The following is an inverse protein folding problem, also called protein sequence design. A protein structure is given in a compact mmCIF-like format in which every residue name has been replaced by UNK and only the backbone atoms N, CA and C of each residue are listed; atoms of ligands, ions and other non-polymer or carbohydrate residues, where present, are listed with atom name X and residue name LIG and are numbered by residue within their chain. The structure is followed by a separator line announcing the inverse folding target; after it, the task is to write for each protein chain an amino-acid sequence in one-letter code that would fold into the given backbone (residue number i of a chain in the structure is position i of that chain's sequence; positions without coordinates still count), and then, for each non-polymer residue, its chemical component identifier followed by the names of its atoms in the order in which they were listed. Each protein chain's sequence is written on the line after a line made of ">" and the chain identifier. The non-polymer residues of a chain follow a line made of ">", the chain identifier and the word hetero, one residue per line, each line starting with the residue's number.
data_IF_000475324698
#
_entry.id   IF_000475324698
#
_cell.length_a   1.000
_cell.length_b   1.000
_cell.length_c   1.000
_cell.angle_alpha   90.00
_cell.angle_beta   90.00
_cell.angle_gamma   90.00
#
_symmetry.space_group_name_H-M   'P 1'
#
loop_
_entity.id
_entity.type
_entity.pdbx_description
1 polymer ?
#
# COMPACT_ATOMS: atom_id res chain seq x y z
N UNK A 1 57.47 -12.01 49.22
CA UNK A 1 57.00 -12.16 50.64
C UNK A 1 55.79 -11.49 50.58
N UNK A 2 54.34 -12.27 50.80
CA UNK A 2 52.98 -12.18 50.78
C UNK A 2 52.58 -10.88 51.82
N UNK A 3 51.78 -10.24 51.74
CA UNK A 3 50.11 -9.93 52.62
C UNK A 3 49.46 -9.99 51.99
N UNK A 4 47.84 -10.43 52.29
CA UNK A 4 47.12 -10.38 51.81
C UNK A 4 45.77 -9.43 52.14
N UNK A 5 45.04 -8.82 51.76
CA UNK A 5 44.06 -8.14 52.64
C UNK A 5 42.58 -8.99 51.98
N UNK A 6 41.80 -8.61 52.83
CA UNK A 6 40.63 -9.86 52.71
C UNK A 6 39.25 -8.82 52.05
N UNK A 7 38.40 -9.85 51.26
CA UNK A 7 37.69 -9.53 50.93
C UNK A 7 36.23 -9.60 51.77
N UNK A 8 35.58 -8.68 51.80
CA UNK A 8 34.24 -8.32 52.60
C UNK A 8 33.09 -8.28 51.73
N UNK A 9 32.39 -9.52 51.66
CA UNK A 9 30.55 -10.03 50.39
C UNK A 9 30.25 -9.36 51.74
N UNK A 10 28.88 -7.99 51.04
CA UNK A 10 27.75 -7.87 51.74
C UNK A 10 26.45 -8.61 51.71
N UNK A 11 25.89 -8.49 52.84
CA UNK A 11 25.22 -9.45 53.41
C UNK A 11 23.84 -9.66 52.91
N UNK A 12 23.23 -10.93 52.62
CA UNK A 12 22.07 -11.57 51.60
C UNK A 12 21.31 -10.86 51.93
N UNK A 13 20.93 -10.10 53.17
CA UNK A 13 19.68 -9.45 54.26
C UNK A 13 19.09 -8.61 53.52
N UNK A 14 19.50 -7.60 52.75
CA UNK A 14 19.22 -6.55 52.12
C UNK A 14 18.51 -6.56 51.08
N UNK A 15 17.94 -7.88 49.86
CA UNK A 15 17.51 -8.10 49.14
C UNK A 15 16.35 -9.04 49.26
N UNK A 16 16.38 -9.92 50.74
CA UNK A 16 15.20 -9.83 51.04
C UNK A 16 13.96 -9.32 51.18
N UNK A 17 14.04 -7.96 52.34
CA UNK A 17 13.31 -7.33 52.44
C UNK A 17 12.48 -6.47 51.29
N UNK A 18 13.58 -6.27 50.16
CA UNK A 18 12.82 -5.49 48.97
C UNK A 18 11.81 -6.27 47.91
N UNK A 19 12.14 -7.83 47.88
CA UNK A 19 11.17 -8.30 46.74
C UNK A 19 9.87 -8.52 47.43
N UNK A 20 9.61 -8.21 49.03
CA UNK A 20 7.92 -8.60 49.59
C UNK A 20 7.22 -7.82 49.63
N UNK A 21 7.88 -5.85 49.47
CA UNK A 21 6.66 -5.39 49.25
C UNK A 21 6.35 -4.97 47.85
N UNK A 22 6.98 -5.66 47.02
CA UNK A 22 6.64 -5.67 45.27
C UNK A 22 5.73 -6.66 45.30
N UNK A 23 5.45 -8.20 45.61
CA UNK A 23 4.78 -9.25 46.31
C UNK A 23 3.17 -8.72 46.13
N UNK A 24 3.25 -8.06 47.42
CA UNK A 24 2.10 -7.94 47.80
C UNK A 24 0.81 -6.36 47.21
N UNK A 25 1.66 -5.65 46.08
CA UNK A 25 1.15 -4.67 45.40
C UNK A 25 0.75 -5.14 44.17
N UNK A 26 1.43 -6.57 43.37
CA UNK A 26 0.85 -6.67 42.16
C UNK A 26 -0.14 -8.21 42.27
N UNK A 27 -0.56 -8.63 43.76
CA UNK A 27 -1.45 -9.26 43.95
C UNK A 27 -3.02 -8.77 44.59
N UNK A 28 -2.27 -7.30 44.05
CA UNK A 28 -3.78 -6.16 44.89
C UNK A 28 -4.37 -5.69 43.65
N UNK A 29 -3.94 -6.07 42.79
CA UNK A 29 -4.39 -5.37 41.30
C UNK A 29 -5.24 -5.92 40.19
N UNK A 30 -4.78 -7.47 40.49
CA UNK A 30 -5.11 -8.22 39.58
C UNK A 30 -6.84 -9.41 40.40
N UNK A 31 -7.18 -8.49 41.05
CA UNK A 31 -8.06 -9.13 41.80
C UNK A 31 -10.07 -8.88 41.92
N UNK A 32 -10.16 -7.44 41.31
CA UNK A 32 -11.17 -6.72 40.94
C UNK A 32 -11.15 -6.16 39.66
N UNK A 33 -11.88 -6.90 38.69
CA UNK A 33 -12.89 -7.00 37.65
C UNK A 33 -12.66 -8.21 36.40
N UNK A 34 -13.85 -9.33 36.10
CA UNK A 34 -13.92 -10.06 34.96
C UNK A 34 -14.72 -9.91 34.06
N UNK A 35 -14.52 -9.78 32.49
CA UNK A 35 -15.20 -10.48 32.32
C UNK A 35 -15.34 -12.08 31.44
N UNK A 36 -16.06 -12.76 31.06
CA UNK A 36 -16.57 -13.44 30.31
C UNK A 36 -15.66 -14.32 29.60
N UNK A 37 -15.84 -15.86 29.66
CA UNK A 37 -15.28 -17.03 28.73
C UNK A 37 -16.10 -17.61 28.30
N UNK A 38 -15.91 -17.40 27.19
CA UNK A 38 -16.66 -18.58 26.44
C UNK A 38 -15.21 -19.13 25.14
N UNK A 39 -15.07 -20.56 25.73
CA UNK A 39 -14.18 -21.42 24.93
C UNK A 39 -14.63 -22.57 24.29
N UNK A 40 -15.24 -22.85 22.89
CA UNK A 40 -14.77 -24.32 22.70
C UNK A 40 -13.20 -24.74 22.36
N UNK A 41 -12.87 -25.88 23.28
CA UNK A 41 -11.84 -26.43 23.14
C UNK A 41 -12.11 -27.17 21.26
N UNK A 42 -10.77 -27.32 20.82
CA UNK A 42 -10.19 -28.28 20.06
C UNK A 42 -8.84 -28.20 19.97
N UNK A 43 -8.51 -29.12 20.58
CA UNK A 43 -7.13 -29.72 20.57
C UNK A 43 -6.40 -29.74 19.28
N UNK A 44 -4.89 -29.33 19.30
CA UNK A 44 -3.88 -30.27 18.32
C UNK A 44 -3.95 -29.89 16.44
N UNK A 45 -3.49 -28.97 15.95
CA UNK A 45 -3.12 -29.18 14.70
C UNK A 45 -2.27 -28.07 13.70
N UNK A 46 -1.18 -28.75 13.50
CA UNK A 46 0.38 -27.69 13.05
C UNK A 46 -0.06 -26.32 13.16
N UNK A 47 1.31 -25.79 13.20
CA UNK A 47 1.37 -24.33 12.36
C UNK A 47 1.59 -24.07 11.52
N UNK A 48 0.67 -23.94 10.48
CA UNK A 48 0.34 -23.98 9.07
C UNK A 48 -0.59 -22.35 9.36
N UNK A 49 -0.14 -21.38 9.61
CA UNK A 49 -0.72 -20.23 9.21
C UNK A 49 -1.93 -20.29 8.41
N UNK A 50 -3.23 -20.02 9.13
CA UNK A 50 -4.25 -20.18 7.66
C UNK A 50 -3.68 -18.84 7.38
N UNK A 51 -3.58 -18.28 5.97
CA UNK A 51 -2.79 -17.90 4.76
C UNK A 51 -4.63 -16.96 5.22
N UNK A 52 -4.47 -15.59 4.96
CA UNK A 52 -5.35 -14.52 5.03
C UNK A 52 -6.48 -14.70 3.81
N UNK A 53 -7.19 -14.34 3.18
CA UNK A 53 -7.75 -14.44 2.11
C UNK A 53 -6.81 -13.54 1.43
N UNK A 54 -6.69 -13.94 0.01
CA UNK A 54 -5.84 -12.82 -0.51
C UNK A 54 -6.67 -11.10 -1.13
N UNK A 55 -7.60 -11.24 -1.19
CA UNK A 55 -8.36 -10.32 -1.16
C UNK A 55 -8.11 -9.48 0.16
N UNK A 56 -7.97 -9.74 1.35
CA UNK A 56 -7.37 -8.88 2.71
C UNK A 56 -6.51 -8.42 2.90
N UNK A 57 -5.44 -8.86 1.95
CA UNK A 57 -4.30 -8.66 1.44
C UNK A 57 -4.08 -7.41 0.57
N UNK A 58 -5.11 -7.01 0.01
CA UNK A 58 -4.93 -5.44 -1.39
C UNK A 58 -5.69 -4.05 -0.53
N UNK A 59 -5.14 -3.02 -1.04
CA UNK A 59 -5.91 -1.90 -0.52
C UNK A 59 -7.39 -1.81 -0.50
N UNK A 60 -8.43 -1.35 0.19
CA UNK A 60 -9.63 -1.73 -0.02
C UNK A 60 -10.13 -0.46 -0.64
N UNK A 61 -11.39 -0.58 -1.02
CA UNK A 61 -11.82 0.89 -1.71
C UNK A 61 -12.27 1.44 -0.58
N UNK A 62 -12.21 2.89 -0.50
CA UNK A 62 -12.92 4.16 0.04
C UNK A 62 -14.17 4.13 0.67
N UNK A 63 -14.77 4.09 1.71
CA UNK A 63 -15.74 3.85 2.19
C UNK A 63 -16.69 4.77 2.67
N UNK A 64 -15.92 6.46 1.96
CA UNK A 64 -16.62 7.71 1.44
C UNK A 64 -17.10 7.90 0.28
N UNK A 65 -18.49 8.51 0.02
CA UNK A 65 -18.80 8.52 -1.22
C UNK A 65 -18.79 10.17 -2.21
N UNK A 66 -17.24 10.97 -1.68
CA UNK A 66 -17.16 11.51 -2.25
C UNK A 66 -16.46 11.04 -3.17
N UNK A 67 -15.42 9.87 -3.64
CA UNK A 67 -14.85 9.43 -4.70
C UNK A 67 -16.04 8.27 -5.43
N UNK A 68 -16.26 8.75 -6.65
CA UNK A 68 -17.73 8.07 -7.61
C UNK A 68 -16.74 6.91 -8.15
N UNK A 69 -15.36 7.14 -8.37
CA UNK A 69 -14.52 6.50 -9.41
C UNK A 69 -14.54 6.33 -10.64
N UNK A 70 -13.65 6.28 -11.92
CA UNK A 70 -13.63 6.58 -13.63
C UNK A 70 -15.26 5.85 -14.03
N UNK A 71 -15.17 4.57 -13.69
CA UNK A 71 -16.49 3.54 -14.50
C UNK A 71 -17.60 5.17 -14.33
N UNK A 72 -18.15 5.53 -13.30
CA UNK A 72 -19.53 6.67 -12.99
C UNK A 72 -18.86 7.59 -14.30
N UNK A 73 -17.95 8.07 -14.97
CA UNK A 73 -17.68 9.42 -15.88
C UNK A 73 -18.29 8.59 -17.24
N UNK A 74 -17.73 7.35 -17.25
CA UNK A 74 -18.09 7.15 -18.69
C UNK A 74 -19.51 7.07 -19.77
N UNK A 75 -20.25 7.15 -19.08
CA UNK A 75 -21.97 7.50 -20.03
C UNK A 75 -21.77 8.63 -20.68
N UNK A 76 -21.22 10.01 -19.53
CA UNK A 76 -21.17 11.12 -20.32
C UNK A 76 -20.11 11.40 -20.96
N UNK A 77 -19.19 11.06 -20.89
CA UNK A 77 -17.76 11.52 -21.17
C UNK A 77 -17.03 10.29 -21.70
N UNK A 78 -17.64 9.89 -22.98
CA UNK A 78 -17.10 8.63 -23.48
C UNK A 78 -16.03 8.73 -23.93
N UNK A 79 -15.42 10.03 -24.72
CA UNK A 79 -14.49 10.30 -25.99
C UNK A 79 -13.56 9.87 -24.59
N UNK A 80 -13.08 10.90 -23.84
CA UNK A 80 -12.25 11.36 -22.95
C UNK A 80 -12.00 9.71 -21.76
N UNK A 81 -13.15 9.36 -21.68
CA UNK A 81 -12.86 7.77 -20.74
C UNK A 81 -12.01 7.20 -21.97
N UNK A 82 -12.51 7.12 -23.12
CA UNK A 82 -11.36 6.02 -23.73
C UNK A 82 -10.29 6.19 -24.24
N UNK A 83 -9.60 7.77 -24.67
CA UNK A 83 -8.98 8.42 -24.57
C UNK A 83 -7.92 8.12 -23.19
N UNK A 84 -8.48 8.63 -21.67
CA UNK A 84 -7.96 7.99 -20.44
C UNK A 84 -7.45 6.76 -20.35
N UNK A 85 -8.45 5.57 -20.87
CA UNK A 85 -7.93 4.16 -20.62
C UNK A 85 -6.92 3.60 -21.79
N UNK A 86 -6.22 4.57 -22.79
CA UNK A 86 -5.29 4.04 -23.20
C UNK A 86 -4.12 4.72 -23.12
N UNK A 87 -4.10 5.49 -21.75
CA UNK A 87 -2.66 5.98 -20.93
C UNK A 87 -2.08 5.40 -20.22
N UNK A 88 -0.88 5.97 -19.78
CA UNK A 88 -0.17 5.44 -18.60
C UNK A 88 -0.66 5.60 -17.19
N UNK A 89 -1.45 6.24 -17.20
CA UNK A 89 -2.21 7.09 -15.77
C UNK A 89 -2.74 6.15 -15.50
N UNK A 90 -3.86 5.76 -16.20
CA UNK A 90 -5.06 4.23 -15.78
C UNK A 90 -4.48 3.05 -15.33
N UNK A 91 -2.84 2.65 -15.88
CA UNK A 91 -2.22 1.37 -15.92
C UNK A 91 -0.94 1.66 -14.87
N UNK A 92 -0.73 2.75 -14.08
CA UNK A 92 0.09 3.22 -13.52
C UNK A 92 -0.14 2.11 -12.10
N UNK A 93 -1.09 1.91 -11.63
CA UNK A 93 -0.98 0.67 -10.60
C UNK A 93 -2.31 0.27 -10.68
N UNK A 94 -2.35 -1.64 -10.71
CA UNK A 94 -3.27 -2.35 -11.24
C UNK A 94 -3.01 -3.79 -10.44
N UNK A 95 -4.51 -4.51 -10.35
CA UNK A 95 -4.70 -5.58 -10.11
C UNK A 95 -3.86 -6.28 -11.16
N UNK A 96 -2.85 -7.15 -10.57
CA UNK A 96 -2.22 -8.39 -11.26
C UNK A 96 -3.70 -9.24 -11.76
N UNK A 97 -3.48 -9.25 -13.35
CA UNK A 97 -3.84 -10.19 -14.34
C UNK A 97 -3.55 -10.72 -15.32
N UNK A 98 -3.59 -12.21 -16.21
CA UNK A 98 -3.04 -11.74 -17.75
C UNK A 98 -3.41 -10.52 -18.34
N UNK A 99 -4.63 -9.57 -18.65
CA UNK A 99 -4.47 -8.19 -18.69
C UNK A 99 -3.00 -7.60 -18.32
N UNK A 100 -2.46 -7.21 -17.18
CA UNK A 100 -2.06 -6.03 -16.60
C UNK A 100 -0.44 -6.40 -16.71
N UNK A 101 -0.20 -7.84 -16.69
CA UNK A 101 1.26 -8.37 -16.24
C UNK A 101 1.41 -8.73 -17.81
N UNK A 102 2.83 -7.50 -17.69
CA UNK A 102 3.41 -7.98 -18.87
C UNK A 102 4.97 -8.96 -19.22
N UNK A 103 5.28 -9.13 -17.81
CA UNK A 103 6.86 -9.80 -17.53
C UNK A 103 6.52 -11.41 -17.38
N UNK A 104 7.48 -12.21 -17.61
CA UNK A 104 7.45 -13.49 -17.54
C UNK A 104 7.72 -14.37 -16.10
N UNK A 105 6.62 -14.93 -15.73
CA UNK A 105 5.86 -15.65 -14.89
C UNK A 105 6.24 -17.20 -15.25
N UNK A 106 7.04 -17.17 -16.10
CA UNK A 106 7.21 -18.77 -16.67
C UNK A 106 8.22 -19.76 -16.05
N UNK A 107 8.46 -19.68 -14.87
CA UNK A 107 9.59 -20.49 -13.78
C UNK A 107 11.00 -20.03 -13.62
N UNK A 108 11.39 -18.51 -14.26
CA UNK A 108 12.70 -18.21 -14.13
C UNK A 108 12.89 -17.74 -12.75
N UNK A 109 14.04 -18.14 -12.21
CA UNK A 109 14.27 -17.71 -11.05
C UNK A 109 15.78 -16.55 -10.88
N UNK A 110 15.73 -16.11 -10.09
CA UNK A 110 16.79 -14.94 -9.56
C UNK A 110 16.84 -15.03 -7.94
N UNK A 111 18.44 -14.25 -7.65
CA UNK A 111 18.88 -14.60 -6.18
C UNK A 111 18.68 -12.96 -5.89
N UNK A 112 18.12 -13.17 -4.91
CA UNK A 112 18.69 -11.56 -3.78
C UNK A 112 18.48 -12.08 -2.52
N UNK A 113 19.72 -11.06 -1.91
CA UNK A 113 20.53 -10.91 -0.91
C UNK A 113 20.30 -12.85 0.24
N UNK A 114 20.89 -13.96 -0.99
CA UNK A 114 20.84 -15.43 -0.29
C UNK A 114 20.00 -15.83 -0.22
N UNK A 115 18.94 -15.35 -1.26
CA UNK A 115 17.21 -16.06 -1.56
C UNK A 115 17.28 -16.33 -3.04
N UNK A 116 16.60 -17.23 -2.93
CA UNK A 116 16.12 -17.97 -4.82
C UNK A 116 14.72 -17.27 -4.93
N UNK A 117 14.60 -16.64 -5.71
CA UNK A 117 12.79 -16.13 -5.85
C UNK A 117 12.74 -16.86 -7.49
N UNK A 118 11.86 -17.59 -7.36
CA UNK A 118 10.72 -18.40 -8.72
C UNK A 118 9.30 -17.97 -8.92
N UNK A 119 9.66 -16.95 -10.15
CA UNK A 119 8.60 -16.36 -10.58
C UNK A 119 7.63 -17.60 -11.50
N UNK A 120 6.37 -17.83 -10.64
CA UNK A 120 5.57 -18.66 -11.79
C UNK A 120 3.76 -18.13 -11.74
N UNK A 121 3.31 -18.25 -13.03
CA UNK A 121 1.92 -18.36 -12.85
C UNK A 121 1.37 -19.53 -13.15
N UNK A 122 -0.28 -19.54 -11.81
CA UNK A 122 -0.97 -20.88 -11.68
C UNK A 122 -2.46 -20.30 -11.61
N UNK A 123 -2.72 -20.54 -13.16
CA UNK A 123 -4.02 -20.02 -14.20
C UNK A 123 -4.00 -18.52 -14.23
N UNK A 124 -4.71 -17.56 -13.76
CA UNK A 124 -4.92 -16.19 -14.11
C UNK A 124 -3.89 -15.49 -12.31
N UNK A 125 -3.17 -16.30 -11.94
CA UNK A 125 -2.76 -16.08 -10.29
C UNK A 125 -1.14 -15.95 -10.68
N UNK A 126 -0.85 -15.22 -9.70
CA UNK A 126 0.56 -14.90 -10.01
C UNK A 126 1.35 -15.04 -8.58
N UNK A 127 2.94 -15.83 -8.99
CA UNK A 127 3.40 -16.33 -7.67
C UNK A 127 4.59 -16.33 -7.49
N UNK A 128 5.38 -16.21 -6.38
CA UNK A 128 6.60 -16.41 -6.17
C UNK A 128 6.91 -17.58 -5.17
N UNK A 129 7.76 -18.51 -5.26
CA UNK A 129 8.41 -18.95 -4.41
C UNK A 129 9.87 -18.63 -4.44
N UNK A 130 10.42 -18.55 -2.71
CA UNK A 130 11.06 -17.99 -1.87
C UNK A 130 11.82 -19.01 -1.62
N UNK A 131 12.65 -19.55 -1.60
CA UNK A 131 13.51 -20.34 -0.90
C UNK A 131 15.07 -20.54 -0.57
N UNK A 132 15.97 -20.40 0.28
CA UNK A 132 17.16 -20.63 0.72
C UNK A 132 18.23 -20.71 -0.49
N UNK A 133 18.96 -20.10 -0.52
CA UNK A 133 20.03 -20.52 -1.80
C UNK A 133 21.09 -21.42 -1.39
N UNK A 134 21.61 -21.69 -0.37
CA UNK A 134 22.08 -22.64 0.44
C UNK A 134 21.15 -23.83 0.54
N UNK A 135 20.33 -24.60 1.00
CA UNK A 135 19.00 -25.44 1.20
C UNK A 135 19.02 -25.55 -0.74
N UNK A 136 18.68 -24.54 -1.09
CA UNK A 136 18.58 -25.01 -2.89
C UNK A 136 19.42 -26.07 -3.19
N UNK A 137 20.65 -25.62 -2.70
CA UNK A 137 22.15 -25.88 -3.65
C UNK A 137 22.59 -27.41 -2.76
N UNK A 138 22.50 -27.40 -2.10
CA UNK A 138 22.71 -28.40 -0.88
C UNK A 138 21.66 -29.73 -1.58
N UNK A 139 20.29 -29.65 -1.73
CA UNK A 139 19.68 -30.95 -2.16
C UNK A 139 18.56 -30.28 -3.77
N UNK A 140 19.06 -30.04 -4.85
CA UNK A 140 18.69 -29.60 -5.84
C UNK A 140 17.14 -30.55 -5.93
N UNK A 141 17.20 -31.63 -6.24
CA UNK A 141 16.08 -32.46 -6.46
C UNK A 141 14.95 -32.46 -5.48
N UNK A 142 14.86 -31.84 -3.99
CA UNK A 142 14.17 -31.82 -2.96
C UNK A 142 13.48 -30.24 -2.81
N UNK A 143 12.16 -30.41 -2.48
CA UNK A 143 11.47 -29.30 -2.40
C UNK A 143 11.86 -28.62 -0.99
N UNK A 144 12.28 -27.36 -0.58
CA UNK A 144 12.80 -26.90 0.75
C UNK A 144 11.47 -26.72 1.13
N UNK A 145 11.24 -27.43 2.29
CA UNK A 145 10.16 -27.08 3.28
C UNK A 145 9.96 -26.25 4.09
N UNK A 146 10.54 -25.27 3.98
CA UNK A 146 10.30 -23.79 4.41
C UNK A 146 10.23 -22.45 3.59
N UNK A 147 10.22 -23.24 2.37
CA UNK A 147 9.70 -22.25 1.11
C UNK A 147 8.37 -21.71 1.39
N UNK A 148 8.72 -20.46 0.82
CA UNK A 148 7.67 -19.54 1.36
C UNK A 148 7.05 -19.52 -0.23
N UNK A 149 5.61 -19.40 -0.14
CA UNK A 149 4.99 -19.25 -1.68
C UNK A 149 4.00 -18.10 -1.62
N UNK A 150 4.47 -16.96 -1.93
CA UNK A 150 3.28 -15.74 -2.10
C UNK A 150 2.55 -15.59 -3.24
N UNK A 151 1.69 -15.07 -3.33
CA UNK A 151 0.66 -14.85 -4.60
C UNK A 151 0.59 -13.32 -4.15
N UNK A 152 1.08 -12.77 -5.33
CA UNK A 152 1.04 -11.59 -5.54
C UNK A 152 -0.01 -10.47 -6.44
N UNK A 153 -0.10 -9.50 -5.81
CA UNK A 153 -1.37 -8.95 -5.97
C UNK A 153 -1.37 -7.68 -6.78
N UNK A 154 -0.45 -6.42 -7.08
CA UNK A 154 -0.45 -5.58 -7.21
C UNK A 154 0.53 -5.30 -8.22
N UNK A 155 0.25 -4.67 -9.41
CA UNK A 155 1.51 -4.32 -10.55
C UNK A 155 1.82 -2.94 -10.55
N UNK A 156 2.92 -2.27 -10.63
CA UNK A 156 2.96 -0.68 -10.94
C UNK A 156 4.22 -0.07 -12.11
N UNK A 157 3.33 0.29 -12.74
CA UNK A 157 4.12 0.95 -14.08
C UNK A 157 3.50 0.01 -15.21
N UNK A 158 3.93 0.39 -16.36
CA UNK A 158 3.14 -0.50 -17.71
C UNK A 158 3.81 0.17 -19.16
N UNK A 159 4.79 1.60 -19.06
CA UNK A 159 5.60 1.59 -19.84
C UNK A 159 6.90 0.69 -20.32
N UNK A 160 7.75 1.77 -19.25
CA UNK A 160 8.94 1.01 -19.77
C UNK A 160 9.44 -0.27 -19.03
N UNK A 161 9.08 -0.29 -17.09
CA UNK A 161 8.96 -1.28 -16.44
C UNK A 161 7.70 -1.76 -15.54
N UNK A 162 7.74 -2.75 -14.82
CA UNK A 162 6.55 -3.13 -14.58
C UNK A 162 7.53 -3.75 -12.79
N UNK A 163 7.18 -3.08 -11.77
CA UNK A 163 7.29 -3.66 -10.21
C UNK A 163 5.99 -4.23 -9.92
N UNK A 164 6.49 -5.22 -8.81
CA UNK A 164 5.75 -5.94 -8.11
C UNK A 164 5.22 -5.73 -6.37
N UNK A 165 4.32 -5.92 -6.21
CA UNK A 165 3.97 -5.77 -4.58
C UNK A 165 3.42 -7.34 -4.02
N UNK A 166 4.16 -7.75 -3.10
CA UNK A 166 3.93 -8.94 -1.64
C UNK A 166 3.37 -8.70 -1.09
N UNK A 167 1.91 -9.45 -0.71
CA UNK A 167 1.55 -8.95 0.88
C UNK A 167 2.23 -9.57 1.95
N UNK A 168 2.53 -8.30 2.64
CA UNK A 168 2.80 -8.52 3.80
C UNK A 168 1.67 -9.27 5.21
N UNK A 169 1.97 -9.60 6.18
CA UNK A 169 2.03 -10.26 7.18
C UNK A 169 0.84 -9.21 8.35
N UNK A 170 0.92 -8.50 7.86
CA UNK A 170 0.26 -6.91 8.43
C UNK A 170 -0.54 -5.84 8.26
N UNK A 171 -2.11 -6.83 7.93
CA UNK A 171 -2.96 -6.63 7.16
C UNK A 171 -2.89 -6.21 5.64
N UNK A 172 -3.44 -5.15 5.28
CA UNK A 172 -3.04 -5.11 3.61
C UNK A 172 -1.74 -4.12 3.69
N UNK A 173 -0.33 -4.78 3.94
CA UNK A 173 0.76 -3.92 3.70
C UNK A 173 0.96 -4.59 2.41
N UNK A 174 2.10 -3.73 1.97
CA UNK A 174 2.33 -4.27 0.07
C UNK A 174 3.93 -3.78 0.25
N UNK A 175 4.50 -4.78 0.29
CA UNK A 175 5.93 -4.75 0.31
C UNK A 175 6.65 -5.03 -1.30
N UNK A 176 7.65 -4.10 -1.72
CA UNK A 176 8.65 -4.50 -2.90
C UNK A 176 9.11 -5.62 -3.12
N UNK A 177 8.68 -6.04 -4.23
CA UNK A 177 9.26 -7.60 -4.83
C UNK A 177 10.48 -6.94 -5.41
N UNK A 178 11.72 -7.38 -5.13
CA UNK A 178 12.98 -7.41 -5.51
C UNK A 178 13.57 -7.38 -6.31
N UNK A 179 12.75 -7.32 -7.23
CA UNK A 179 12.98 -7.37 -9.45
C UNK A 179 11.82 -6.85 -9.82
N UNK A 180 12.07 -6.30 -10.70
CA UNK A 180 11.13 -5.52 -11.60
C UNK A 180 11.44 -6.16 -13.32
N UNK A 181 10.19 -5.88 -14.18
CA UNK A 181 10.33 -6.55 -15.51
C UNK A 181 10.82 -5.31 -16.42
N UNK A 182 11.84 -5.15 -17.06
CA UNK A 182 11.80 -4.50 -17.91
C UNK A 182 11.46 -4.53 -19.66
N UNK A 183 10.07 -3.65 -20.01
CA UNK A 183 9.32 -4.36 -21.05
C UNK A 183 10.21 -4.43 -22.29
N UNK A 184 10.43 -3.07 -22.63
CA UNK A 184 11.39 -3.67 -23.94
C UNK A 184 12.67 -4.01 -23.76
N UNK A 185 13.07 -5.10 -22.63
CA UNK A 185 14.54 -5.49 -22.64
C UNK A 185 13.91 -7.15 -22.42
N UNK A 186 12.29 -6.96 -22.12
CA UNK A 186 11.63 -8.32 -21.62
C UNK A 186 12.72 -9.07 -20.96
N UNK A 187 13.20 -8.93 -20.18
CA UNK A 187 13.86 -9.33 -19.09
C UNK A 187 13.71 -8.80 -17.47
N UNK A 188 13.22 -9.79 -16.17
CA UNK A 188 13.61 -9.23 -15.16
C UNK A 188 15.07 -8.62 -14.77
N UNK A 189 15.04 -7.63 -13.70
CA UNK A 189 16.24 -6.83 -13.29
C UNK A 189 16.20 -6.83 -11.51
N UNK A 190 17.14 -7.01 -11.21
CA UNK A 190 17.35 -6.49 -9.74
C UNK A 190 16.47 -5.04 -9.39
N UNK A 191 16.03 -4.80 -8.78
CA UNK A 191 15.06 -3.59 -8.41
C UNK A 191 16.24 -2.37 -7.80
N UNK A 192 17.54 -2.62 -7.01
CA UNK A 192 18.24 -1.90 -6.40
C UNK A 192 19.07 -1.69 -7.62
N UNK A 193 19.17 -2.19 -8.89
CA UNK A 193 19.97 -1.50 -10.36
C UNK A 193 19.05 -0.78 -10.66
N UNK A 194 17.86 -0.18 -10.61
CA UNK A 194 17.07 0.55 -11.54
C UNK A 194 16.84 2.26 -11.70
N UNK A 195 17.26 2.22 -10.16
CA UNK A 195 17.29 3.22 -9.69
C UNK A 195 18.84 4.35 -8.67
N UNK A 196 19.13 5.48 -9.13
CA UNK A 196 20.57 6.05 -8.66
C UNK A 196 19.74 6.31 -7.47
N UNK A 197 20.99 5.53 -6.83
CA UNK A 197 20.71 5.97 -5.29
C UNK A 197 22.90 6.63 -4.74
N UNK A 198 22.17 7.21 -3.60
CA UNK A 198 23.39 6.96 -2.77
C UNK A 198 24.48 5.67 -2.19
N UNK A 199 25.40 5.47 -2.40
CA UNK A 199 26.00 3.88 -2.90
C UNK A 199 25.81 3.34 -0.94
N UNK A 200 26.05 4.65 -0.10
CA UNK A 200 26.14 4.38 1.74
C UNK A 200 24.66 3.93 1.74
N UNK A 201 23.54 4.17 1.06
CA UNK A 201 22.06 4.15 1.75
C UNK A 201 21.87 2.55 1.80
N UNK A 202 21.50 2.17 2.74
CA UNK A 202 20.89 1.15 3.58
C UNK A 202 19.31 0.79 2.70
N UNK A 203 19.71 -0.20 1.89
CA UNK A 203 18.79 -0.91 1.51
C UNK A 203 17.59 -1.22 2.17
N UNK A 204 16.04 -0.48 2.34
CA UNK A 204 14.78 -0.79 2.97
C UNK A 204 14.06 -1.52 1.94
N UNK A 205 13.43 -2.17 2.45
CA UNK A 205 12.08 -2.60 1.63
C UNK A 205 11.18 -1.79 1.52
N UNK A 206 11.07 -1.39 0.11
CA UNK A 206 10.01 -0.46 0.12
C UNK A 206 8.92 -0.85 0.51
N UNK A 207 7.69 0.05 1.28
CA UNK A 207 6.43 -0.04 1.58
C UNK A 207 5.54 0.44 0.99
N UNK A 208 4.68 -0.29 -0.39
CA UNK A 208 4.29 0.88 -1.09
C UNK A 208 2.59 1.83 -0.47
N UNK A 209 2.18 1.23 1.26
CA UNK A 209 1.20 2.32 1.53
C UNK A 209 1.58 3.12 2.32
N UNK A 210 3.19 3.95 2.45
CA UNK A 210 3.64 4.81 2.71
C UNK A 210 4.41 5.66 1.74
N UNK A 211 4.67 5.05 0.66
CA UNK A 211 5.73 5.70 -0.13
C UNK A 211 4.85 6.04 -1.76
N UNK A 212 3.99 4.92 -2.26
CA UNK A 212 4.05 4.31 -3.41
C UNK A 212 2.31 4.91 -3.49
N UNK A 213 1.78 4.78 -2.86
CA UNK A 213 0.34 4.79 -3.03
C UNK A 213 -0.28 6.57 -3.11
N UNK A 214 0.55 7.12 -2.81
CA UNK A 214 0.47 8.91 -2.55
C UNK A 214 0.36 9.31 -4.07
N UNK A 215 1.33 8.48 -5.02
CA UNK A 215 1.77 9.28 -6.19
C UNK A 215 0.95 8.19 -7.50
N UNK A 216 0.71 6.88 -6.92
CA UNK A 216 0.06 5.95 -8.22
C UNK A 216 -1.12 5.29 -7.80
N UNK A 217 -2.04 6.05 -7.35
CA UNK A 217 -3.53 5.92 -7.07
C UNK A 217 -4.34 6.70 -7.02
N UNK A 218 -5.58 6.94 -6.74
CA UNK A 218 -6.65 8.07 -6.78
C UNK A 218 -7.26 7.79 -5.23
N UNK A 219 -7.45 9.28 -4.23
CA UNK A 219 -7.78 9.42 -3.27
C UNK A 219 -7.60 8.42 -1.95
N UNK A 220 -5.79 8.44 -2.14
CA UNK A 220 -5.59 7.35 -1.42
C UNK A 220 -5.05 8.31 0.34
N UNK A 221 -5.53 6.71 1.03
CA UNK A 221 -5.86 6.53 2.85
C UNK A 221 -4.66 6.25 2.84
N UNK A 222 -3.56 5.92 3.51
CA UNK A 222 -2.46 5.00 4.14
C UNK A 222 -3.09 4.40 5.56
N UNK A 223 -3.93 4.94 6.45
CA UNK A 223 -4.31 4.54 7.53
C UNK A 223 -3.37 3.12 7.75
N UNK A 224 -2.13 3.38 8.44
CA UNK A 224 -1.35 2.89 9.44
C UNK A 224 -2.07 3.13 10.37
N UNK A 225 -2.25 1.52 11.56
CA UNK A 225 -3.12 1.80 12.68
C UNK A 225 -1.81 0.74 13.46
N UNK A 226 -1.37 1.68 14.68
CA UNK A 226 -0.18 0.87 15.20
C UNK A 226 -0.78 0.94 16.13
N UNK A 227 -2.42 0.37 16.48
CA UNK A 227 -1.94 -0.06 17.89
C UNK A 227 -2.57 -1.58 17.26
N UNK A 228 -3.12 -2.15 16.10
CA UNK A 228 -3.42 -3.04 15.68
C UNK A 228 -1.70 -3.87 15.30
N UNK A 229 -1.02 -3.05 14.96
CA UNK A 229 0.22 -3.25 14.36
C UNK A 229 0.34 -3.73 12.86
N UNK A 230 -1.09 -3.13 11.92
CA UNK A 230 -1.58 -3.33 10.81
C UNK A 230 -1.74 -2.05 9.67
N UNK A 231 -1.23 -1.93 8.51
CA UNK A 231 -2.18 -1.15 7.47
C UNK A 231 -3.69 -1.51 6.48
N UNK A 232 -4.35 -0.71 7.01
CA UNK A 232 -5.68 -0.62 6.44
C UNK A 232 -6.25 0.37 5.34
N UNK A 233 -5.04 0.44 4.56
CA UNK A 233 -4.91 1.55 2.95
C UNK A 233 -6.00 1.52 2.36
N UNK A 234 -6.44 2.47 1.83
CA UNK A 234 -7.93 2.81 1.29
C UNK A 234 -7.54 3.72 -0.12
N UNK A 235 -8.25 3.60 -0.86
CA UNK A 235 -8.09 4.28 -1.97
C UNK A 235 -9.16 4.21 -3.10
N UNK A 236 -9.49 5.36 -3.74
CA UNK A 236 -10.81 5.39 -4.68
C UNK A 236 -10.81 4.88 -6.02
N UNK A 237 -9.52 4.85 -6.44
CA UNK A 237 -9.36 4.01 -7.74
C UNK A 237 -7.46 3.52 -7.49
N UNK A 238 -7.30 2.02 -8.31
CA UNK A 238 -5.85 2.07 -8.45
C UNK A 238 -5.73 2.48 -10.09
N UNK A 239 -4.31 2.98 -9.79
CA UNK A 239 -4.05 4.48 -10.91
C UNK A 239 -4.34 5.56 -10.55
N UNK A 240 -3.94 6.10 -11.78
CA UNK A 240 -4.62 8.06 -12.12
C UNK A 240 -5.52 8.20 -12.97
N UNK A 241 -6.67 7.71 -11.80
CA UNK A 241 -7.85 8.22 -12.44
C UNK A 241 -8.66 9.42 -12.72
N UNK A 242 -9.56 9.38 -12.82
CA UNK A 242 -10.21 10.98 -13.87
C UNK A 242 -10.21 11.47 -12.69
N UNK A 243 -10.89 11.44 -11.31
CA UNK A 243 -10.63 12.61 -9.85
C UNK A 243 -9.42 13.11 -9.38
N UNK A 244 -8.39 12.33 -9.78
CA UNK A 244 -7.33 12.75 -9.58
C UNK A 244 -6.55 13.88 -10.44
N UNK A 245 -6.86 14.37 -10.90
CA UNK A 245 -6.79 15.46 -11.81
C UNK A 245 -8.52 16.47 -11.79
N UNK A 246 -9.14 16.04 -11.71
CA UNK A 246 -10.61 16.60 -11.44
C UNK A 246 -11.49 16.49 -10.02
N UNK A 247 -10.79 16.27 -9.11
CA UNK A 247 -10.86 16.26 -7.32
C UNK A 247 -12.06 15.15 -7.47
N UNK A 248 -12.81 15.13 -6.32
CA UNK A 248 -13.61 14.08 -5.89
C UNK A 248 -15.54 14.34 -6.40
N UNK A 249 -15.49 13.34 -7.35
CA UNK A 249 -16.86 13.75 -8.49
C UNK A 249 -18.23 13.76 -7.79
N UNK A 250 -18.40 13.21 -6.56
CA UNK A 250 -19.90 12.38 -6.04
C UNK A 250 -20.55 13.83 -6.60
N UNK A 251 -20.67 15.05 -5.84
CA UNK A 251 -21.71 16.46 -6.13
C UNK A 251 -22.29 16.92 -7.66
N UNK A 252 -20.92 16.18 -8.63
CA UNK A 252 -20.85 16.61 -10.17
C UNK A 252 -21.86 15.52 -10.69
N UNK A 253 -21.13 14.19 -10.49
CA UNK A 253 -22.30 13.10 -10.61
C UNK A 253 -23.73 13.27 -10.37
N UNK A 254 -24.01 13.50 -9.28
CA UNK A 254 -25.90 13.75 -8.53
C UNK A 254 -25.80 14.80 -9.27
N UNK A 255 -25.44 16.17 -9.39
CA UNK A 255 -26.00 17.09 -10.12
C UNK A 255 -26.25 16.90 -11.24
N UNK A 256 -25.33 16.48 -12.36
CA UNK A 256 -25.55 16.57 -13.78
C UNK A 256 -26.61 15.31 -14.18
N UNK A 257 -27.09 14.02 -13.23
CA UNK A 257 -27.82 13.02 -13.35
C UNK A 257 -29.05 13.63 -13.22
N UNK A 258 -29.26 14.12 -12.21
CA UNK A 258 -30.75 15.57 -12.16
C UNK A 258 -31.02 15.80 -13.09
N UNK A 259 -29.95 16.66 -13.74
CA UNK A 259 -30.22 17.64 -15.12
C UNK A 259 -30.66 17.36 -16.35
N UNK A 260 -30.00 16.13 -16.41
CA UNK A 260 -30.12 15.50 -17.56
C UNK A 260 -31.66 15.24 -18.04
N UNK A 261 -32.70 14.84 -16.75
CA UNK A 261 -33.89 14.91 -17.00
C UNK A 261 -34.60 16.08 -17.11
N UNK A 262 -34.49 16.76 -16.48
CA UNK A 262 -35.23 18.47 -16.82
C UNK A 262 -35.50 18.73 -18.37
N UNK A 263 -36.69 19.49 -18.62
CA UNK A 263 -36.33 19.65 -19.75
C UNK A 263 -35.45 20.79 -20.22
N UNK A 264 -35.07 20.81 -21.84
CA UNK A 264 -33.83 21.82 -22.28
C UNK A 264 -33.57 23.23 -21.47
N UNK A 265 -34.84 23.88 -21.61
CA UNK A 265 -34.68 25.51 -21.20
C UNK A 265 -34.59 25.01 -19.80
N UNK A 266 -35.13 24.53 -19.02
CA UNK A 266 -34.80 24.56 -17.39
C UNK A 266 -33.15 23.77 -16.89
N UNK A 267 -32.64 22.99 -17.97
CA UNK A 267 -31.54 22.57 -17.68
C UNK A 267 -30.33 23.45 -18.27
N UNK A 268 -30.53 24.07 -19.34
CA UNK A 268 -29.69 25.11 -19.48
C UNK A 268 -29.62 26.63 -18.54
N UNK A 269 -30.98 26.79 -17.94
CA UNK A 269 -30.69 27.76 -17.21
C UNK A 269 -30.16 27.23 -15.31
N UNK A 270 -30.18 25.77 -15.37
CA UNK A 270 -29.52 25.56 -13.93
C UNK A 270 -28.02 25.47 -14.07
N UNK A 271 -27.87 25.08 -16.01
CA UNK A 271 -26.38 25.07 -15.83
C UNK A 271 -25.74 26.48 -15.42
N UNK A 272 -26.33 27.41 -16.22
CA UNK A 272 -25.71 28.87 -15.96
C UNK A 272 -25.61 29.05 -14.25
N UNK A 273 -26.89 28.78 -13.63
CA UNK A 273 -27.49 29.33 -12.12
C UNK A 273 -25.50 28.89 -11.42
N UNK A 274 -24.99 28.38 -11.37
CA UNK A 274 -23.87 27.06 -10.50
C UNK A 274 -23.13 26.66 -11.27
N UNK A 275 -21.38 27.09 -10.73
CA UNK A 275 -20.28 25.64 -11.14
C UNK A 275 -20.57 24.68 -11.41
N UNK A 276 -19.94 24.00 -12.18
CA UNK A 276 -19.54 22.64 -12.65
C UNK A 276 -19.52 21.69 -10.90
N UNK A 277 -19.42 21.85 -10.06
CA UNK A 277 -19.12 21.50 -9.14
C UNK A 277 -18.18 20.21 -8.87
N UNK A 278 -17.23 20.08 -10.28
CA UNK A 278 -15.52 19.68 -10.55
C UNK A 278 -14.66 20.49 -11.23
N UNK A 279 -13.39 20.40 -10.93
CA UNK A 279 -12.47 21.19 -11.16
C UNK A 279 -12.44 20.81 -12.79
N UNK A 280 -12.02 21.32 -13.74
CA UNK A 280 -11.42 21.23 -15.32
C UNK A 280 -10.30 22.05 -14.71
N UNK A 281 -8.87 21.30 -15.24
CA UNK A 281 -8.00 21.68 -14.94
C UNK A 281 -7.39 22.94 -16.61
N UNK A 282 -7.72 22.44 -17.58
CA UNK A 282 -7.73 23.45 -18.40
C UNK A 282 -8.43 25.56 -18.63
N UNK A 283 -9.11 25.35 -17.38
CA UNK A 283 -9.86 26.40 -16.44
C UNK A 283 -9.37 27.39 -15.96
N UNK A 284 -8.06 26.60 -15.38
CA UNK A 284 -7.56 27.30 -14.31
C UNK A 284 -6.73 27.82 -14.82
N UNK A 285 -6.08 29.03 -14.05
CA UNK A 285 -4.89 30.11 -14.42
C UNK A 285 -3.54 28.66 -14.49
N UNK A 286 -2.42 29.27 -15.45
CA UNK A 286 -1.34 28.39 -15.18
C UNK A 286 -0.43 27.58 -14.36
N UNK A 287 -0.51 28.57 -13.06
CA UNK A 287 -0.07 28.04 -11.96
C UNK A 287 -0.60 26.83 -11.32
N UNK A 288 -2.18 27.53 -11.03
CA UNK A 288 -2.86 26.10 -10.47
C UNK A 288 -3.11 25.11 -11.03
N UNK A 289 -3.19 25.11 -12.95
CA UNK A 289 -3.18 24.27 -13.29
C UNK A 289 -1.72 23.17 -13.72
N UNK A 290 -0.83 23.74 -13.49
CA UNK A 290 0.81 23.20 -12.91
C UNK A 290 0.86 21.88 -12.14
N UNK A 291 0.38 23.27 -10.90
CA UNK A 291 0.27 22.27 -9.71
C UNK A 291 -0.66 20.96 -10.03
N UNK A 292 -2.16 20.60 -10.59
CA UNK A 292 -2.72 19.45 -10.61
C UNK A 292 -1.66 18.38 -10.90
N UNK A 293 -0.67 18.66 -12.00
CA UNK A 293 0.24 17.43 -11.94
C UNK A 293 1.69 17.50 -11.29
N UNK A 294 2.20 18.83 -10.72
CA UNK A 294 2.29 18.81 -9.76
C UNK A 294 2.67 17.81 -8.36
N UNK A 295 1.05 17.73 -8.41
CA UNK A 295 0.90 16.77 -7.36
C UNK A 295 1.73 15.74 -6.99
N UNK A 296 1.62 15.24 -8.05
CA UNK A 296 2.61 14.08 -8.09
C UNK A 296 3.90 13.74 -8.82
N UNK A 297 3.63 15.13 -10.08
CA UNK A 297 5.54 14.98 -10.94
C UNK A 297 6.05 16.08 -10.13
N UNK A 298 6.11 16.04 -9.03
CA UNK A 298 7.17 16.97 -8.02
C UNK A 298 7.83 16.13 -6.76
N UNK A 299 9.32 16.85 -6.29
CA UNK A 299 9.69 16.55 -5.39
C UNK A 299 8.97 16.45 -4.11
N UNK A 300 8.66 16.34 -2.96
CA UNK A 300 8.00 16.96 -1.87
C UNK A 300 8.74 16.05 -0.77
N UNK A 301 8.79 16.92 0.15
CA UNK A 301 8.94 16.90 1.31
C UNK A 301 8.02 17.16 1.95
N UNK A 302 7.31 15.78 3.34
CA UNK A 302 5.93 15.74 4.02
C UNK A 302 6.12 16.38 4.95
N UNK A 303 5.48 17.41 5.21
CA UNK A 303 5.21 17.94 6.86
C UNK A 303 4.22 17.12 7.33
N UNK A 304 4.96 16.69 8.74
CA UNK A 304 4.70 15.89 9.88
C UNK A 304 3.12 16.49 10.38
N UNK A 305 2.61 17.99 10.32
CA UNK A 305 1.42 18.43 10.64
C UNK A 305 0.14 17.93 9.66
N UNK A 306 0.19 17.69 8.41
CA UNK A 306 -0.45 17.29 7.21
C UNK A 306 -1.38 16.05 8.17
N UNK A 307 -1.16 14.73 9.49
CA UNK A 307 -2.35 13.78 9.79
C UNK A 307 -2.08 13.14 7.75
N UNK A 308 -1.10 13.28 7.17
CA UNK A 308 -1.29 12.38 5.77
C UNK A 308 -1.57 10.81 6.16
N UNK A 309 -0.96 10.23 7.20
CA UNK A 309 -0.80 8.97 6.98
C UNK A 309 -3.08 8.44 7.74
N UNK A 310 -3.27 9.29 8.27
CA UNK A 310 -4.89 9.14 8.54
C UNK A 310 -5.53 9.60 7.63
N UNK A 311 -5.30 10.52 6.90
CA UNK A 311 -6.68 11.48 6.11
C UNK A 311 -6.19 11.21 4.81
N UNK A 312 -5.39 10.81 4.35
CA UNK A 312 -4.60 11.42 2.75
C UNK A 312 -4.29 12.86 2.41
N UNK A 313 -4.42 13.14 1.42
CA UNK A 313 -3.68 14.68 1.25
C UNK A 313 -4.73 15.74 1.17
N UNK A 314 -4.38 16.62 2.25
CA UNK A 314 -5.52 17.97 1.53
C UNK A 314 -5.33 18.19 0.47
N UNK A 315 -4.65 18.44 -0.50
CA UNK A 315 -4.62 18.90 -1.64
C UNK A 315 -5.79 18.49 -2.56
N UNK A 316 -6.35 19.71 -3.19
CA UNK A 316 -7.51 18.60 -4.22
C UNK A 316 -6.96 19.50 -5.58
N UNK A 317 -7.70 19.28 -6.68
CA UNK A 317 -7.51 19.39 -8.01
C UNK A 317 -7.97 21.02 -7.88
N UNK A 318 -6.79 22.03 -7.81
CA UNK A 318 -7.61 23.80 -8.03
C UNK A 318 -7.22 24.44 -6.91
N UNK A 319 -6.86 23.85 -5.90
CA UNK A 319 -5.99 24.62 -4.63
C UNK A 319 -4.82 24.89 -5.32
N UNK A 320 -4.16 25.94 -4.22
CA UNK A 320 -2.46 25.77 -3.81
C UNK A 320 -1.94 24.71 -3.39
N UNK A 321 -1.20 24.36 -4.15
CA UNK A 321 -0.33 23.17 -3.75
C UNK A 321 0.97 23.57 -2.39
N UNK A 322 1.15 24.49 -2.83
CA UNK A 322 1.83 24.88 -1.30
C UNK A 322 1.33 25.48 -0.28
N UNK A 323 0.03 25.10 -0.16
CA UNK A 323 -0.70 26.24 1.11
C UNK A 323 -1.20 24.56 1.66
N UNK A 324 -1.64 23.56 1.00
CA UNK A 324 -1.74 22.21 1.36
C UNK A 324 -1.17 20.77 0.99
N UNK A 325 0.04 21.04 0.98
CA UNK A 325 1.02 19.95 1.50
C UNK A 325 2.19 19.96 2.01
#
# INVERSE_FOLDING_TARGET
>A
MQADKPNHHPSSLRWMVALSIVAVVVLAINFLDPPETDRPATSGKALGQAQQPYATTLPYRRDDDEYVGSASCRECHADEHKSWHESYHRSMTQLMSPETVQAAFDGQSHEFQGELFTMHRRGDEYWTSIESIDEANASPDSRDSQALHLRLGMVTGSHHMQVFWLPGMMGNLQIGFPFAWLVDDRRWAPRNSLFIRDPHTVISKENWNMNCIRCHTTGPQPRPNQAAQRFESRVADLGISCEACHGPAERHVERQQRLVRLPESERQAALDAEPLAIVQPADLDHVRSSQVCGSCHGMKWFDKSEEWTAHGFRYRPGDDLEQTT
#
